data_IF_933014776003
#
_entry.id   IF_933014776003
#
_cell.length_a   1.000
_cell.length_b   1.000
_cell.length_c   1.000
_cell.angle_alpha   90.00
_cell.angle_beta   90.00
_cell.angle_gamma   90.00
#
_symmetry.space_group_name_H-M   'P 1'
#
loop_
_entity.id
_entity.type
_entity.pdbx_description
1 polymer ?
#
# COMPACT_ATOMS: atom_id res chain seq x y z
N UNK A 1 -9.77 24.98 37.69
CA UNK A 1 -9.15 23.38 37.73
C UNK A 1 -10.41 23.78 35.93
N UNK A 2 -9.51 23.59 35.29
CA UNK A 2 -10.34 23.76 33.40
C UNK A 2 -9.21 22.56 33.19
N UNK A 3 -10.58 21.50 32.71
CA UNK A 3 -9.98 20.75 32.01
C UNK A 3 -9.88 20.68 30.42
N UNK A 4 -8.44 20.52 29.63
CA UNK A 4 -8.69 20.65 27.73
C UNK A 4 -9.19 19.61 27.64
N UNK A 5 -10.40 19.57 26.94
CA UNK A 5 -10.53 18.57 26.38
C UNK A 5 -9.68 18.24 25.18
N UNK A 6 -8.71 17.08 25.87
CA UNK A 6 -8.01 16.41 24.57
C UNK A 6 -8.35 16.55 22.81
N UNK A 7 -8.32 17.57 22.23
CA UNK A 7 -8.51 17.65 21.24
C UNK A 7 -8.50 16.46 20.21
N UNK A 8 -9.04 15.51 19.90
CA UNK A 8 -8.94 14.17 19.20
C UNK A 8 -8.42 14.61 17.92
N UNK A 9 -7.23 14.86 17.71
CA UNK A 9 -6.78 14.96 16.92
C UNK A 9 -6.83 13.60 14.93
N UNK A 10 -8.36 14.00 14.51
CA UNK A 10 -8.68 13.51 13.61
C UNK A 10 -7.86 13.22 12.28
N UNK A 11 -7.00 12.44 12.69
CA UNK A 11 -5.75 12.37 11.35
C UNK A 11 -6.53 12.24 10.31
N UNK A 12 -6.85 13.10 9.06
CA UNK A 12 -7.62 12.72 8.01
C UNK A 12 -6.88 11.61 6.83
N UNK A 13 -6.03 11.12 7.04
CA UNK A 13 -5.41 10.33 6.67
C UNK A 13 -6.10 8.85 6.94
N UNK A 14 -6.36 8.94 8.12
CA UNK A 14 -7.11 7.38 8.71
C UNK A 14 -8.27 7.31 8.24
N UNK A 15 -9.14 8.08 7.65
CA UNK A 15 -10.16 8.35 7.06
C UNK A 15 -10.02 7.71 5.66
N UNK A 16 -9.02 8.17 5.14
CA UNK A 16 -8.57 8.16 3.23
C UNK A 16 -9.32 6.60 3.14
N UNK A 17 -10.21 6.72 2.01
CA UNK A 17 -10.43 5.28 1.50
C UNK A 17 -9.36 3.72 1.14
N UNK A 18 -8.43 4.50 0.90
CA UNK A 18 -7.37 3.76 0.57
C UNK A 18 -6.20 2.83 2.15
N UNK A 19 -6.19 3.71 3.27
CA UNK A 19 -5.98 3.38 4.18
C UNK A 19 -6.93 2.44 5.04
N UNK A 20 -8.13 2.94 4.94
CA UNK A 20 -9.23 1.19 5.15
C UNK A 20 -8.90 0.41 4.76
N UNK A 21 -9.22 0.23 2.89
CA UNK A 21 -8.73 -0.48 2.48
C UNK A 21 -7.80 -1.63 2.99
N UNK A 22 -6.39 -0.49 3.22
CA UNK A 22 -4.79 -1.35 3.24
C UNK A 22 -5.21 -2.21 5.04
N UNK A 23 -5.91 -1.55 6.02
CA UNK A 23 -6.38 -2.47 6.85
C UNK A 23 -6.69 -3.33 6.62
N UNK A 24 -7.93 -3.77 6.30
CA UNK A 24 -9.16 -4.56 5.66
C UNK A 24 -7.97 -5.80 5.40
N UNK A 25 -7.00 -5.69 4.60
CA UNK A 25 -6.05 -6.58 3.88
C UNK A 25 -6.05 -7.06 5.10
N UNK A 26 -5.02 -6.59 6.12
CA UNK A 26 -3.97 -6.42 6.92
C UNK A 26 -4.72 -7.82 7.71
N UNK A 27 -6.11 -7.22 8.22
CA UNK A 27 -6.92 -8.42 9.15
C UNK A 27 -7.49 -9.53 8.60
N UNK A 28 -7.28 -9.16 7.22
CA UNK A 28 -7.63 -10.37 6.41
C UNK A 28 -6.70 -11.11 6.66
N UNK A 29 -5.75 -11.27 6.64
CA UNK A 29 -4.18 -12.05 6.91
C UNK A 29 -4.17 -12.83 8.45
N UNK A 30 -5.07 -12.27 9.41
CA UNK A 30 -5.13 -12.53 10.78
C UNK A 30 -6.00 -13.52 10.96
N UNK A 31 -5.37 -14.72 10.15
CA UNK A 31 -6.40 -16.17 10.38
C UNK A 31 -6.36 -16.84 11.86
N UNK A 32 -5.63 -15.88 12.91
CA UNK A 32 -5.64 -16.73 14.20
C UNK A 32 -6.11 -15.64 15.22
N UNK A 33 -6.24 -14.33 14.33
CA UNK A 33 -6.48 -13.22 15.94
C UNK A 33 -5.21 -12.82 16.32
N UNK A 34 -4.26 -12.87 16.28
CA UNK A 34 -2.90 -12.49 16.83
C UNK A 34 -3.06 -11.29 17.03
N UNK A 35 -3.28 -10.45 16.26
CA UNK A 35 -3.76 -8.53 16.45
C UNK A 35 -4.96 -8.29 16.41
N UNK A 36 -5.76 -8.82 17.10
CA UNK A 36 -7.59 -8.64 17.68
C UNK A 36 -7.42 -7.48 18.56
N UNK A 37 -6.34 -7.74 19.42
CA UNK A 37 -5.93 -6.40 20.41
C UNK A 37 -5.65 -5.38 20.01
N UNK A 38 -4.86 -5.34 19.02
CA UNK A 38 -4.73 -3.92 18.21
C UNK A 38 -5.43 -3.50 17.68
N UNK A 39 -5.56 -1.53 17.86
CA UNK A 39 -6.16 -0.31 16.99
C UNK A 39 -5.66 -1.05 15.55
N UNK A 40 -6.60 -0.64 14.57
CA UNK A 40 -6.90 -0.85 12.91
C UNK A 40 -5.34 0.16 12.62
N UNK A 41 -4.89 1.29 12.95
CA UNK A 41 -3.65 2.21 12.87
C UNK A 41 -2.46 1.60 13.28
N UNK A 42 -2.33 0.93 14.60
CA UNK A 42 -1.36 0.23 14.86
C UNK A 42 -1.00 -0.62 13.60
N UNK A 43 -1.82 -1.55 13.43
CA UNK A 43 -1.45 -2.40 12.28
C UNK A 43 -0.29 -1.75 11.20
N UNK A 44 -0.65 -0.50 10.49
CA UNK A 44 0.01 0.53 9.61
C UNK A 44 1.36 1.11 10.04
N UNK A 45 1.69 0.74 11.91
CA UNK A 45 3.05 1.42 12.30
C UNK A 45 4.34 0.86 11.05
N UNK A 46 4.46 -0.48 10.64
CA UNK A 46 5.32 -0.85 10.13
C UNK A 46 5.83 -0.26 8.70
N UNK A 47 4.58 0.45 8.31
CA UNK A 47 4.74 1.31 7.16
C UNK A 47 5.16 2.91 7.41
N UNK A 48 5.05 2.94 8.68
CA UNK A 48 5.77 4.60 8.92
C UNK A 48 7.18 4.79 9.78
N UNK A 49 8.28 5.17 8.62
CA UNK A 49 9.50 5.05 9.03
C UNK A 49 9.87 6.64 8.43
N UNK A 50 10.17 7.11 9.72
CA UNK A 50 11.03 8.88 9.24
C UNK A 50 12.09 8.21 7.95
N UNK A 51 11.95 9.83 7.81
CA UNK A 51 13.02 9.98 6.46
C UNK A 51 14.23 9.22 6.81
N UNK A 52 15.16 9.97 8.08
CA UNK A 52 16.10 9.91 8.55
C UNK A 52 16.18 8.03 8.54
N UNK A 53 15.52 7.32 9.60
CA UNK A 53 15.98 6.38 9.80
C UNK A 53 15.48 5.37 8.13
N UNK A 54 14.77 5.32 7.57
CA UNK A 54 14.78 4.60 6.52
C UNK A 54 15.96 5.10 5.65
N UNK A 55 16.72 6.40 5.48
CA UNK A 55 17.47 6.17 4.59
C UNK A 55 18.71 5.45 5.48
N UNK A 56 18.98 5.24 6.66
CA UNK A 56 19.78 5.12 7.28
C UNK A 56 19.80 3.12 7.35
N UNK A 57 18.74 2.70 6.67
CA UNK A 57 18.47 1.08 6.44
C UNK A 57 19.32 0.79 5.09
N UNK A 58 20.45 0.19 5.15
CA UNK A 58 21.11 -0.77 4.73
C UNK A 58 20.29 -1.56 3.11
N UNK A 59 21.36 -1.20 2.09
CA UNK A 59 20.51 -1.94 0.63
C UNK A 59 21.68 -3.13 0.81
N UNK A 60 21.90 -4.22 1.56
CA UNK A 60 22.74 -5.11 1.28
C UNK A 60 21.99 -6.56 1.02
N UNK A 61 22.16 -7.42 0.35
CA UNK A 61 21.78 -8.97 0.10
C UNK A 61 19.72 -8.24 -0.31
N UNK A 62 19.04 -9.49 0.37
CA UNK A 62 17.82 -9.41 -0.22
C UNK A 62 16.94 -8.66 0.75
N UNK A 63 15.69 -8.27 0.58
CA UNK A 63 14.85 -7.75 1.29
C UNK A 63 14.27 -8.58 2.38
N UNK A 64 13.84 -7.85 3.77
CA UNK A 64 13.59 -9.06 4.60
C UNK A 64 11.98 -9.34 4.26
N UNK A 65 11.77 -10.41 4.28
CA UNK A 65 10.74 -10.91 3.99
C UNK A 65 9.14 -10.38 4.49
N UNK A 66 9.21 -9.77 5.48
CA UNK A 66 8.45 -9.01 6.14
C UNK A 66 8.22 -7.86 5.04
N UNK A 67 9.03 -7.03 4.71
CA UNK A 67 8.78 -5.55 3.88
C UNK A 67 8.60 -5.85 2.96
N UNK A 68 9.15 -7.31 1.89
CA UNK A 68 8.33 -7.37 0.64
C UNK A 68 6.74 -8.01 0.94
N UNK A 69 6.54 -8.60 1.89
CA UNK A 69 4.84 -8.56 2.20
C UNK A 69 4.12 -7.65 2.80
N UNK A 70 4.49 -6.65 3.02
CA UNK A 70 4.02 -5.31 3.24
C UNK A 70 3.86 -4.21 1.89
N UNK A 71 4.44 -4.41 0.95
CA UNK A 71 5.11 -3.87 -0.32
C UNK A 71 3.81 -4.73 -1.17
N UNK A 72 3.52 -5.89 -1.05
CA UNK A 72 2.76 -6.72 -2.02
C UNK A 72 1.42 -5.86 -1.03
N UNK A 73 0.92 -6.59 -0.06
CA UNK A 73 -0.04 -5.76 0.99
C UNK A 73 -0.53 -4.37 0.12
N UNK A 74 0.44 -3.39 0.53
CA UNK A 74 0.18 -2.03 -0.37
C UNK A 74 -0.35 -2.49 -1.56
N UNK A 75 0.41 -3.01 -2.69
CA UNK A 75 -0.41 -3.31 -4.11
C UNK A 75 -1.49 -4.04 -4.07
N UNK A 76 -1.96 -4.46 -3.23
CA UNK A 76 -3.04 -5.56 -3.04
C UNK A 76 -3.99 -4.65 -2.74
N UNK A 77 -4.05 -3.59 -1.81
CA UNK A 77 -4.55 -2.66 -1.43
C UNK A 77 -5.16 -1.64 -2.68
N UNK A 78 -4.15 -1.39 -3.50
CA UNK A 78 -4.19 -0.08 -4.83
C UNK A 78 -5.04 -1.34 -5.95
N UNK A 79 -4.52 -2.34 -5.99
CA UNK A 79 -5.61 -3.80 -6.95
C UNK A 79 -7.17 -3.15 -6.30
N UNK A 80 -7.43 -3.59 -5.39
CA UNK A 80 -8.69 -3.63 -4.75
C UNK A 80 -9.39 -2.38 -4.44
N UNK A 81 -8.75 -0.81 -4.09
CA UNK A 81 -9.45 0.28 -4.81
C UNK A 81 -9.21 0.42 -6.23
N UNK A 82 -8.49 0.19 -7.01
CA UNK A 82 -9.07 0.06 -8.61
C UNK A 82 -10.09 -0.83 -8.91
N UNK A 83 -10.54 -1.81 -8.48
CA UNK A 83 -11.54 -2.96 -9.17
C UNK A 83 -13.24 -1.98 -8.64
N UNK A 84 -12.87 -1.37 -7.09
CA UNK A 84 -13.95 -1.29 -6.38
C UNK A 84 -14.73 0.37 -7.40
N UNK A 85 -13.30 0.76 -7.70
CA UNK A 85 -13.57 2.06 -8.34
C UNK A 85 -14.28 1.96 -10.05
N UNK A 86 -13.75 1.03 -10.73
CA UNK A 86 -14.10 0.81 -12.27
C UNK A 86 -14.99 -0.52 -12.39
N UNK A 87 -15.32 -1.21 -11.65
CA UNK A 87 -15.30 -3.04 -11.86
C UNK A 87 -14.54 -3.65 -12.49
N UNK A 88 -13.54 -3.50 -12.55
CA UNK A 88 -12.09 -4.31 -13.53
C UNK A 88 -11.73 -5.11 -12.22
N UNK A 89 -11.43 -6.34 -12.09
CA UNK A 89 -10.93 -7.08 -11.71
C UNK A 89 -8.95 -6.95 -11.88
N UNK A 90 -8.04 -6.35 -10.68
CA UNK A 90 -7.08 -6.75 -10.74
C UNK A 90 -6.38 -7.17 -10.01
N UNK A 91 -5.04 -7.78 -10.59
CA UNK A 91 -3.82 -8.60 -10.22
C UNK A 91 -2.93 -8.15 -10.05
N UNK A 92 -1.97 -8.23 -8.99
CA UNK A 92 -0.52 -7.61 -8.79
C UNK A 92 -0.07 -9.16 -9.19
N UNK A 93 0.95 -8.77 -10.14
CA UNK A 93 2.12 -9.75 -9.90
C UNK A 93 3.75 -8.36 -9.55
N UNK A 94 4.68 -9.59 -8.97
CA UNK A 94 5.90 -8.84 -8.32
C UNK A 94 6.70 -9.96 -9.33
N UNK A 95 7.93 -9.36 -9.59
CA UNK A 95 9.16 -10.39 -9.68
C UNK A 95 10.27 -9.07 -9.32
N UNK A 96 10.29 -9.92 -8.12
CA UNK A 96 11.87 -9.79 -7.22
C UNK A 96 13.36 -10.13 -7.76
N UNK A 97 13.86 -9.13 -8.07
CA UNK A 97 15.61 -9.67 -8.41
C UNK A 97 16.40 -9.34 -6.98
N UNK A 98 17.34 -9.77 -7.11
CA UNK A 98 18.56 -9.87 -5.99
C UNK A 98 18.35 -8.15 -5.56
N UNK A 99 18.98 -8.23 -4.80
CA UNK A 99 19.44 -6.82 -3.90
C UNK A 99 18.51 -5.40 -3.73
N UNK A 100 17.19 -6.05 -3.90
CA UNK A 100 15.61 -5.25 -3.59
C UNK A 100 15.29 -4.39 -4.97
N UNK A 101 15.89 -4.84 -6.01
CA UNK A 101 15.64 -4.87 -7.05
C UNK A 101 14.73 -5.12 -7.90
N UNK A 102 13.47 -4.77 -7.99
CA UNK A 102 11.86 -5.96 -9.14
C UNK A 102 10.83 -5.04 -9.99
N UNK A 103 10.07 -5.57 -9.95
CA UNK A 103 9.45 -4.94 -10.77
C UNK A 103 7.63 -5.53 -10.38
N UNK A 104 6.65 -4.16 -10.00
CA UNK A 104 5.89 -4.60 -9.88
C UNK A 104 4.52 -4.06 -10.56
N UNK A 105 3.69 -4.87 -11.16
CA UNK A 105 2.67 -4.56 -12.60
C UNK A 105 1.13 -4.68 -11.80
N UNK A 106 0.23 -3.98 -11.87
CA UNK A 106 -1.16 -4.28 -11.82
C UNK A 106 -1.71 -4.50 -12.85
N UNK A 107 -2.40 -5.23 -12.96
CA UNK A 107 -3.06 -6.18 -14.33
C UNK A 107 -4.50 -6.41 -14.56
N UNK A 108 -5.40 -5.70 -15.17
CA UNK A 108 -6.60 -5.74 -15.57
C UNK A 108 -7.15 -6.42 -16.88
N UNK A 109 -7.26 -7.84 -16.80
CA UNK A 109 -7.60 -7.84 -17.69
C UNK A 109 -6.03 -8.82 -18.82
N UNK A 110 -6.15 -7.69 -19.80
CA UNK A 110 -4.60 -7.63 -20.91
C UNK A 110 -4.15 -6.34 -20.88
N UNK A 111 -4.15 -5.21 -20.00
CA UNK A 111 -3.70 -3.78 -19.64
C UNK A 111 -2.82 -4.39 -18.29
N UNK A 112 -1.57 -3.40 -18.60
CA UNK A 112 -0.73 -3.07 -17.36
C UNK A 112 -1.59 -1.51 -16.82
N UNK A 113 -2.08 -1.67 -15.75
CA UNK A 113 -2.71 -0.28 -15.20
C UNK A 113 -2.05 0.47 -14.18
N UNK A 114 -0.88 -0.24 -13.59
CA UNK A 114 0.31 -0.09 -13.00
C UNK A 114 1.56 -1.02 -13.17
N UNK A 115 2.62 0.36 -13.34
CA UNK A 115 3.70 -0.50 -13.92
C UNK A 115 4.99 0.56 -12.83
N UNK A 116 5.18 -0.22 -12.02
CA UNK A 116 6.70 0.17 -10.95
C UNK A 116 7.79 -0.46 -11.25
N UNK A 117 9.12 -0.34 -11.61
CA UNK A 117 10.00 -0.11 -10.98
C UNK A 117 10.55 0.10 -9.62
N UNK A 118 10.97 -0.80 -9.24
CA UNK A 118 11.23 -1.36 -8.26
C UNK A 118 12.79 -1.21 -7.56
N UNK A 119 13.25 -0.42 -6.74
CA UNK A 119 14.53 -0.28 -5.89
C UNK A 119 14.64 0.25 -4.56
N UNK A 120 15.74 -0.32 -4.09
CA UNK A 120 16.18 -0.15 -2.54
C UNK A 120 14.86 -0.48 -1.81
N UNK A 121 13.97 -1.65 -2.10
CA UNK A 121 13.17 -1.91 -1.35
C UNK A 121 13.01 -2.46 -0.10
N UNK A 122 14.51 -3.22 0.53
CA UNK A 122 14.94 -2.73 1.91
C UNK A 122 14.06 -1.20 2.75
N UNK A 123 13.66 -0.09 1.85
CA UNK A 123 13.25 1.33 2.16
C UNK A 123 12.01 1.81 2.58
N UNK A 124 11.29 0.59 1.74
CA UNK A 124 10.12 0.49 1.96
C UNK A 124 9.43 0.86 2.96
N UNK A 125 9.07 2.25 2.98
CA UNK A 125 8.07 2.91 4.12
C UNK A 125 7.86 4.35 3.58
N UNK A 126 6.79 5.25 4.31
CA UNK A 126 6.55 6.15 4.21
C UNK A 126 6.94 7.25 5.69
N UNK A 127 6.95 8.63 5.24
CA UNK A 127 7.31 9.57 6.22
C UNK A 127 6.11 9.43 7.51
N UNK A 128 4.99 9.32 7.37
CA UNK A 128 3.77 9.56 7.94
C UNK A 128 2.23 8.94 7.13
N UNK A 129 1.43 8.64 8.20
CA UNK A 129 -0.18 8.25 7.26
C UNK A 129 -0.20 8.96 6.47
N UNK A 130 -0.22 10.20 6.13
CA UNK A 130 -0.54 10.91 5.58
C UNK A 130 0.15 10.63 4.28
N UNK A 131 1.31 10.46 4.00
CA UNK A 131 2.67 10.18 3.07
C UNK A 131 1.86 8.73 2.50
N UNK A 132 1.54 8.18 3.10
CA UNK A 132 0.88 6.25 3.24
C UNK A 132 -0.15 6.64 2.25
N UNK A 133 -1.39 7.34 2.77
CA UNK A 133 -2.61 7.42 2.12
C UNK A 133 -2.46 8.12 0.65
N UNK A 134 -1.58 9.58 0.38
CA UNK A 134 -1.15 9.82 -0.98
C UNK A 134 -0.96 9.35 -1.95
N UNK A 135 0.06 8.82 -1.60
CA UNK A 135 0.92 7.59 -2.66
C UNK A 135 -0.15 6.33 -2.91
N UNK A 136 -0.69 6.04 -2.30
CA UNK A 136 -1.68 4.95 -2.13
C UNK A 136 -2.80 5.64 -3.26
N UNK A 137 -3.17 6.56 -3.04
CA UNK A 137 -4.04 7.39 -4.12
C UNK A 137 -3.52 7.77 -5.00
N UNK A 138 -3.04 7.87 -5.53
CA UNK A 138 -1.90 8.34 -6.44
C UNK A 138 -2.04 6.96 -7.77
N UNK A 139 -1.74 5.41 -7.14
CA UNK A 139 -1.72 4.81 -8.16
C UNK A 139 -3.48 4.22 -8.40
N UNK A 140 -3.93 4.51 -7.26
CA UNK A 140 -5.43 4.05 -7.66
C UNK A 140 -5.32 5.08 -8.72
N UNK A 141 -5.79 6.32 -8.62
CA UNK A 141 -6.10 7.42 -9.86
C UNK A 141 -5.70 7.33 -11.09
N UNK A 142 -3.80 6.62 -10.93
CA UNK A 142 -3.50 6.38 -12.31
C UNK A 142 -3.69 4.82 -13.36
N UNK A 143 -4.32 4.16 -12.25
CA UNK A 143 -5.05 3.05 -12.65
C UNK A 143 -6.28 2.79 -12.82
N UNK A 144 -7.23 3.64 -12.30
CA UNK A 144 -8.52 4.07 -13.02
C UNK A 144 -8.69 5.33 -13.92
N UNK A 145 -7.82 5.82 -14.34
CA UNK A 145 -7.28 6.36 -15.61
C UNK A 145 -7.04 5.64 -16.75
N UNK A 146 -5.73 4.74 -16.50
CA UNK A 146 -5.83 3.84 -17.54
C UNK A 146 -6.94 3.00 -18.27
N UNK A 147 -7.30 2.61 -17.02
CA UNK A 147 -8.49 1.77 -17.53
C UNK A 147 -9.93 2.04 -18.34
N UNK A 148 -9.80 4.03 -17.65
CA UNK A 148 -10.42 4.98 -18.58
C UNK A 148 -10.49 4.66 -19.82
N UNK A 149 -8.89 4.84 -20.12
CA UNK A 149 -8.38 5.04 -21.47
C UNK A 149 -8.60 4.37 -22.38
N UNK A 150 -8.38 2.65 -21.71
CA UNK A 150 -8.11 1.41 -22.73
C UNK A 150 -9.53 0.47 -22.15
N UNK A 151 -10.37 0.47 -22.05
CA UNK A 151 -11.57 -0.15 -21.36
C UNK A 151 -11.69 -1.31 -21.90
N UNK A 152 -11.89 -1.60 -23.69
CA UNK A 152 -11.47 -2.66 -24.23
C UNK A 152 -10.19 -3.94 -23.97
N UNK A 153 -9.15 -3.33 -23.50
CA UNK A 153 -8.19 -4.26 -23.07
C UNK A 153 -8.28 -4.73 -21.91
N UNK A 154 -9.13 -3.61 -21.15
CA UNK A 154 -9.04 -4.27 -19.38
C UNK A 154 -10.33 -5.12 -19.45
N UNK A 155 -11.19 -4.42 -19.89
CA UNK A 155 -12.36 -5.77 -19.92
C UNK A 155 -12.43 -6.67 -20.91
N UNK A 156 -11.41 -7.54 -21.50
CA UNK A 156 -11.29 -8.33 -22.67
C UNK A 156 -12.15 -9.47 -22.51
#
# INVERSE_FOLDING_TARGET
>A
MAEVAAVIDSNPAAEAPFVKELIKLWRAQDTHGTWDGKADLDLLEPYIIDKAARRALPIIGDPDPDTIWRMELFFNAVSLSIERATGVMISPMLKMSHEGFGRMVLIGGRLIVVNKQLRDVHRFGFDNLGKLAEEGDKYVASGVEMINKFPDVAKY
#
